data_IF_033693778771
#
_entry.id   IF_033693778771
#
_cell.length_a   1.000
_cell.length_b   1.000
_cell.length_c   1.000
_cell.angle_alpha   90.00
_cell.angle_beta   90.00
_cell.angle_gamma   90.00
#
_symmetry.space_group_name_H-M   'P 1'
#
loop_
_entity.id
_entity.type
_entity.pdbx_description
1 polymer ?
#
# COMPACT_ATOMS: atom_id res chain seq x y z
N UNK A 1 9.31 -19.15 8.80
CA UNK A 1 9.25 -17.99 9.97
C UNK A 1 8.69 -18.56 10.50
N UNK A 2 6.96 -18.77 10.87
CA UNK A 2 6.63 -19.34 11.89
C UNK A 2 7.29 -20.64 12.66
N UNK A 3 7.80 -21.67 12.39
CA UNK A 3 8.78 -22.31 13.13
C UNK A 3 9.70 -21.55 13.65
N UNK A 4 10.35 -20.57 13.53
CA UNK A 4 11.52 -20.09 14.39
C UNK A 4 10.69 -18.93 14.98
N UNK A 5 9.73 -18.36 15.04
CA UNK A 5 9.20 -17.58 15.66
C UNK A 5 8.56 -18.33 17.29
N UNK A 6 8.20 -19.60 16.93
CA UNK A 6 7.74 -20.12 18.07
C UNK A 6 8.67 -20.78 18.85
N UNK A 7 9.56 -21.16 18.18
CA UNK A 7 11.23 -21.61 19.24
C UNK A 7 11.92 -20.48 20.00
N UNK A 8 11.18 -18.81 18.97
CA UNK A 8 11.92 -17.86 20.26
C UNK A 8 11.64 -17.74 21.81
N UNK A 9 12.68 -17.62 22.12
CA UNK A 9 12.46 -17.00 23.46
C UNK A 9 11.90 -15.67 23.97
N UNK A 10 10.77 -15.08 23.81
CA UNK A 10 9.96 -13.50 23.95
C UNK A 10 9.24 -14.27 25.30
N UNK A 11 9.19 -12.84 25.67
CA UNK A 11 8.28 -12.96 27.17
C UNK A 11 7.03 -12.60 26.91
N UNK A 12 6.50 -13.46 26.37
CA UNK A 12 5.00 -13.87 26.14
C UNK A 12 4.28 -13.37 27.27
N UNK A 13 4.81 -13.71 28.36
CA UNK A 13 3.97 -13.06 29.60
C UNK A 13 3.80 -11.45 29.69
N UNK A 14 4.79 -10.88 29.25
CA UNK A 14 4.63 -9.19 29.52
C UNK A 14 3.39 -9.10 29.24
N UNK A 15 2.49 -9.38 28.13
CA UNK A 15 1.68 -9.19 27.44
C UNK A 15 -0.12 -9.70 28.38
N UNK A 16 -0.21 -8.52 28.22
CA UNK A 16 -2.11 -8.71 28.84
C UNK A 16 -3.09 -8.93 28.18
N UNK A 17 -3.95 -9.48 27.82
CA UNK A 17 -5.15 -9.36 26.93
C UNK A 17 -6.48 -8.62 27.40
N UNK A 18 -7.23 -7.60 26.75
CA UNK A 18 -8.17 -7.18 27.33
C UNK A 18 -9.61 -7.86 27.67
N UNK A 19 -9.25 -9.33 27.41
CA UNK A 19 -10.22 -10.16 27.91
C UNK A 19 -9.82 -10.54 29.56
N UNK A 20 -8.53 -10.66 29.81
CA UNK A 20 -7.80 -10.84 30.81
C UNK A 20 -7.82 -9.88 32.11
N UNK A 21 -7.99 -8.50 31.74
CA UNK A 21 -8.47 -7.58 32.21
C UNK A 21 -9.78 -6.96 33.41
N UNK A 22 -10.17 -7.52 33.11
CA UNK A 22 -11.82 -7.78 34.34
C UNK A 22 -11.89 -8.51 35.10
N UNK A 23 -10.90 -9.63 35.42
CA UNK A 23 -10.86 -10.25 36.23
C UNK A 23 -9.37 -10.00 37.50
N UNK A 24 -8.35 -9.17 36.47
CA UNK A 24 -7.64 -8.62 37.31
C UNK A 24 -7.67 -7.31 38.17
N UNK A 25 -7.26 -6.97 39.31
CA UNK A 25 -7.59 -6.47 40.41
C UNK A 25 -7.37 -4.66 39.87
N UNK A 26 -8.01 -3.74 40.37
CA UNK A 26 -8.05 -2.40 40.53
C UNK A 26 -6.72 -2.08 41.65
N UNK A 27 -5.41 -1.91 40.88
CA UNK A 27 -4.29 -2.10 41.68
C UNK A 27 -3.19 -1.72 40.96
N UNK A 28 -2.83 -2.48 39.28
CA UNK A 28 -1.98 -2.21 38.76
C UNK A 28 -2.50 -1.23 37.38
N UNK A 29 -1.35 -0.15 37.35
CA UNK A 29 -1.17 0.49 36.75
C UNK A 29 -0.47 0.18 34.93
N UNK A 30 -1.61 -0.19 34.20
CA UNK A 30 -1.66 -0.72 32.86
C UNK A 30 -1.67 0.45 32.11
N UNK A 31 -0.95 0.04 30.78
CA UNK A 31 -0.86 1.08 30.08
C UNK A 31 -1.05 -0.09 28.52
N UNK A 32 -1.64 0.98 27.76
CA UNK A 32 -2.68 -0.14 26.35
C UNK A 32 -1.04 -0.02 25.40
N UNK A 33 -0.29 -1.05 24.79
CA UNK A 33 0.33 -0.76 24.16
C UNK A 33 -0.03 -0.46 22.54
N UNK A 34 0.66 0.18 21.94
CA UNK A 34 -0.22 0.92 20.55
C UNK A 34 1.21 0.74 19.61
N UNK A 35 0.95 0.02 18.72
CA UNK A 35 2.12 0.06 17.32
C UNK A 35 2.01 1.05 16.45
N UNK A 36 3.39 1.88 16.12
CA UNK A 36 3.26 2.83 15.26
C UNK A 36 2.75 2.56 14.17
N UNK A 37 3.09 1.40 13.19
CA UNK A 37 2.05 1.04 11.83
C UNK A 37 0.91 0.94 11.80
N UNK A 38 -0.01 0.29 13.15
CA UNK A 38 -1.47 0.66 13.80
C UNK A 38 -1.79 1.81 13.59
N UNK A 39 -1.13 3.20 14.27
CA UNK A 39 -1.23 4.50 13.59
C UNK A 39 -1.39 4.83 12.51
N UNK A 40 -0.15 4.56 12.38
CA UNK A 40 0.16 5.33 10.89
C UNK A 40 -1.12 4.80 9.67
N UNK A 41 -1.75 3.64 9.84
CA UNK A 41 -2.13 2.75 8.97
C UNK A 41 -4.12 2.86 9.41
N UNK A 42 -4.44 3.79 10.64
CA UNK A 42 -5.47 4.27 11.38
C UNK A 42 -6.54 4.81 10.01
N UNK A 43 -7.79 4.45 9.45
CA UNK A 43 -8.39 4.71 8.83
C UNK A 43 -8.29 4.34 7.57
N UNK A 44 -7.47 3.61 7.10
CA UNK A 44 -7.48 2.41 5.91
C UNK A 44 -8.36 1.34 6.01
N UNK A 45 -9.59 1.97 5.29
CA UNK A 45 -10.87 1.10 4.88
C UNK A 45 -10.50 -0.31 5.29
N UNK A 46 -9.55 -0.69 4.06
CA UNK A 46 -9.01 -2.32 4.39
C UNK A 46 -8.73 -2.94 5.48
N UNK A 47 -7.78 -2.19 6.11
CA UNK A 47 -7.80 -2.90 7.78
C UNK A 47 -8.64 -2.45 8.76
N UNK A 48 -9.44 -1.42 8.53
CA UNK A 48 -10.67 -1.27 9.42
C UNK A 48 -11.53 -2.27 9.89
N UNK A 49 -11.56 -3.36 8.59
CA UNK A 49 -12.41 -4.61 9.03
C UNK A 49 -11.83 -5.41 10.01
N UNK A 50 -10.66 -5.77 10.45
CA UNK A 50 -9.78 -6.25 10.62
C UNK A 50 -10.16 -5.67 12.63
N UNK A 51 -10.59 -6.35 13.55
CA UNK A 51 -10.80 -6.06 14.66
C UNK A 51 -9.68 -6.16 15.82
N UNK A 52 -8.80 -4.91 16.05
CA UNK A 52 -7.57 -5.11 16.91
C UNK A 52 -8.13 -5.85 18.65
N UNK A 53 -8.14 -6.56 19.27
CA UNK A 53 -8.43 -6.79 20.39
C UNK A 53 -7.07 -5.98 20.72
N UNK A 54 -7.62 -5.34 22.59
CA UNK A 54 -6.91 -4.39 23.17
C UNK A 54 -6.00 -5.48 24.28
N UNK A 55 -4.16 -4.39 24.07
CA UNK A 55 -3.39 -5.54 24.43
C UNK A 55 -2.76 -4.15 25.58
N UNK A 56 -2.69 -5.05 26.51
CA UNK A 56 -1.86 -3.86 27.87
C UNK A 56 -0.32 -4.61 28.61
N UNK A 57 0.22 -3.67 28.96
CA UNK A 57 1.77 -4.02 29.68
C UNK A 57 1.82 -2.85 30.70
N UNK A 58 2.35 -3.96 32.16
CA UNK A 58 2.77 -2.88 33.04
C UNK A 58 3.78 -1.74 32.94
N UNK A 59 3.50 -0.39 33.25
CA UNK A 59 4.11 0.63 33.70
C UNK A 59 5.31 0.18 34.03
N UNK A 60 5.90 -0.44 34.48
CA UNK A 60 7.40 -1.03 35.08
C UNK A 60 8.18 -1.80 33.95
N UNK A 61 7.40 -2.49 32.68
CA UNK A 61 7.85 -2.88 31.99
C UNK A 61 8.79 -1.76 30.49
N UNK A 62 9.25 -2.77 29.87
CA UNK A 62 10.13 -1.71 28.45
C UNK A 62 8.84 -1.74 27.40
N UNK A 63 8.11 -0.54 26.94
CA UNK A 63 7.24 -0.30 25.99
C UNK A 63 8.18 -0.72 24.51
N UNK A 64 8.95 -1.09 24.08
CA UNK A 64 9.78 -1.22 23.13
C UNK A 64 9.99 -2.62 22.58
N UNK A 65 10.00 -3.37 24.07
CA UNK A 65 9.82 -5.01 24.12
C UNK A 65 8.33 -4.86 23.84
N UNK A 66 7.52 -4.76 25.06
CA UNK A 66 6.16 -5.04 24.50
C UNK A 66 5.44 -4.84 23.16
N UNK A 67 5.63 -3.78 22.40
CA UNK A 67 5.35 -3.72 21.22
C UNK A 67 6.31 -5.03 20.47
N UNK A 68 7.18 -5.13 20.19
CA UNK A 68 7.89 -6.34 19.60
C UNK A 68 7.13 -7.83 19.73
N UNK A 69 7.39 -8.25 21.59
CA UNK A 69 6.20 -8.90 22.02
C UNK A 69 4.73 -8.98 21.25
N UNK A 70 3.99 -7.65 21.06
CA UNK A 70 3.13 -7.86 20.30
C UNK A 70 3.10 -8.20 19.06
N UNK A 71 3.65 -7.74 18.19
CA UNK A 71 4.20 -8.22 17.54
C UNK A 71 4.31 -9.58 16.38
N UNK A 72 5.09 -10.12 17.73
CA UNK A 72 5.28 -11.52 17.60
C UNK A 72 4.31 -12.49 17.94
N UNK A 73 3.81 -11.89 18.55
CA UNK A 73 2.34 -12.69 18.91
C UNK A 73 1.00 -12.22 17.61
N UNK A 74 0.83 -11.62 17.06
CA UNK A 74 0.01 -11.52 16.58
C UNK A 74 0.70 -12.12 14.86
N UNK A 75 1.71 -11.83 14.76
CA UNK A 75 2.18 -13.08 13.53
C UNK A 75 2.42 -14.45 13.48
N UNK A 76 2.16 -14.78 14.86
CA UNK A 76 2.48 -16.26 15.50
C UNK A 76 0.46 -16.82 15.25
N UNK A 77 0.10 -16.03 16.06
CA UNK A 77 -1.71 -16.24 15.72
C UNK A 77 -1.84 -16.10 14.18
N UNK A 78 -1.54 -15.32 13.38
CA UNK A 78 -1.69 -15.18 11.69
C UNK A 78 -1.13 -16.43 11.51
N UNK A 79 0.24 -17.22 11.31
CA UNK A 79 0.70 -18.32 10.84
C UNK A 79 -0.10 -19.72 11.35
N UNK A 80 -0.41 -19.76 13.14
CA UNK A 80 -0.50 -20.76 13.67
C UNK A 80 -2.23 -21.43 13.48
N UNK A 81 -3.25 -19.93 13.67
CA UNK A 81 -4.75 -20.03 14.13
C UNK A 81 -5.27 -19.89 12.51
N UNK A 82 -5.12 -18.38 11.68
CA UNK A 82 -5.69 -17.92 10.52
C UNK A 82 -5.01 -18.97 9.32
N UNK A 83 -3.90 -19.05 9.25
CA UNK A 83 -3.31 -19.40 7.63
C UNK A 83 -3.80 -20.95 7.89
N UNK A 84 -3.63 -21.69 8.79
CA UNK A 84 -4.00 -23.25 9.42
C UNK A 84 -5.83 -23.31 9.23
N UNK A 85 -6.59 -22.29 9.82
CA UNK A 85 -7.97 -22.54 9.64
C UNK A 85 -8.69 -21.92 8.70
N UNK A 86 -7.93 -21.79 7.73
CA UNK A 86 -8.59 -21.26 6.04
C UNK A 86 -9.62 -22.55 6.15
N UNK A 87 -10.42 -22.21 4.88
CA UNK A 87 -11.27 -23.71 4.32
C UNK A 87 -10.18 -23.71 3.15
N UNK A 88 -9.42 -23.45 2.65
CA UNK A 88 -7.97 -23.73 1.57
C UNK A 88 -7.03 -23.18 2.31
N UNK A 89 -6.47 -24.55 3.47
CA UNK A 89 -5.52 -24.31 4.46
C UNK A 89 -4.13 -23.25 3.56
N UNK A 90 -3.25 -22.52 4.26
CA UNK A 90 -2.06 -22.71 3.09
C UNK A 90 -1.02 -23.02 4.11
N UNK A 91 -1.17 -23.07 5.39
CA UNK A 91 0.29 -23.82 6.50
C UNK A 91 -0.60 -25.00 6.83
N UNK A 92 0.00 -26.26 7.20
CA UNK A 92 -0.08 -27.54 7.99
C UNK A 92 0.99 -27.24 8.80
N UNK A 93 0.27 -27.82 10.30
CA UNK A 93 1.96 -28.91 11.39
C UNK A 93 1.78 -29.89 10.63
N UNK A 94 3.03 -30.28 10.41
CA UNK A 94 3.70 -31.73 9.82
C UNK A 94 3.92 -31.91 11.26
N UNK A 95 4.06 -33.17 11.72
CA UNK A 95 5.41 -33.85 12.58
C UNK A 95 6.14 -35.22 11.21
N UNK A 96 7.56 -34.68 11.79
CA UNK A 96 8.68 -35.54 11.12
C UNK A 96 8.65 -36.69 11.65
N UNK A 97 9.49 -37.67 11.00
CA UNK A 97 9.97 -39.04 11.44
C UNK A 97 10.69 -39.03 12.45
N UNK A 98 11.63 -37.86 12.64
CA UNK A 98 11.86 -37.41 13.69
C UNK A 98 11.52 -36.73 15.11
N UNK A 99 10.04 -37.10 15.06
CA UNK A 99 8.79 -36.56 16.24
C UNK A 99 8.84 -35.09 16.46
N UNK A 100 9.26 -34.23 15.42
CA UNK A 100 9.29 -32.96 15.55
C UNK A 100 8.31 -31.92 14.88
N UNK A 101 7.14 -31.53 15.42
CA UNK A 101 6.39 -30.66 14.74
C UNK A 101 6.86 -29.24 13.96
N UNK A 102 6.52 -29.23 12.95
CA UNK A 102 6.83 -27.74 12.16
C UNK A 102 5.73 -27.72 11.11
N UNK A 103 5.27 -26.17 10.95
CA UNK A 103 4.71 -25.97 10.27
C UNK A 103 5.41 -26.07 8.79
N UNK A 104 4.25 -26.48 7.43
CA UNK A 104 4.77 -26.13 6.30
C UNK A 104 3.64 -25.82 5.28
N UNK A 105 4.47 -25.25 4.05
CA UNK A 105 3.22 -24.59 3.03
C UNK A 105 2.52 -25.95 2.19
N UNK A 106 1.31 -25.88 2.52
CA UNK A 106 0.50 -26.78 1.69
C UNK A 106 0.12 -26.50 0.18
N UNK A 107 0.46 -25.08 -0.25
CA UNK A 107 0.18 -24.66 -1.42
C UNK A 107 1.21 -24.92 -2.32
N UNK A 108 0.96 -25.80 -3.48
CA UNK A 108 1.42 -26.23 -4.80
C UNK A 108 2.16 -24.93 -5.68
N UNK A 109 3.64 -24.83 -5.19
CA UNK A 109 4.55 -23.97 -5.72
C UNK A 109 4.28 -24.52 -7.70
N UNK A 110 3.25 -24.29 -8.22
CA UNK A 110 3.57 -24.59 -10.01
C UNK A 110 4.99 -24.42 -10.14
N UNK A 111 5.91 -25.76 -10.66
CA UNK A 111 6.84 -25.49 -10.80
C UNK A 111 6.95 -25.01 -12.02
N UNK A 112 7.43 -23.52 -12.88
CA UNK A 112 7.77 -23.00 -13.70
C UNK A 112 9.43 -23.00 -13.43
N UNK A 113 8.96 -24.77 -14.62
CA UNK A 113 10.68 -24.84 -15.09
C UNK A 113 12.01 -25.18 -14.10
N UNK A 114 12.54 -26.68 -14.42
CA UNK A 114 13.88 -26.49 -14.45
C UNK A 114 15.22 -24.99 -15.06
N UNK A 115 16.48 -25.01 -14.42
CA UNK A 115 16.91 -23.88 -14.69
C UNK A 115 17.51 -24.38 -16.32
N UNK A 116 16.59 -23.73 -16.95
CA UNK A 116 17.20 -23.84 -18.60
C UNK A 116 16.77 -22.28 -18.88
N UNK A 117 18.45 -22.04 -18.87
CA UNK A 117 18.36 -20.97 -19.78
C UNK A 117 17.96 -19.16 -18.96
N UNK A 118 18.54 -18.39 -18.69
CA UNK A 118 17.96 -17.26 -18.33
C UNK A 118 16.97 -16.51 -18.96
N UNK A 119 15.66 -16.16 -19.04
CA UNK A 119 14.61 -15.61 -19.58
C UNK A 119 15.15 -14.55 -20.44
N UNK A 120 15.49 -14.26 -21.60
CA UNK A 120 15.82 -13.01 -22.09
C UNK A 120 14.26 -12.21 -21.56
N UNK A 121 14.60 -11.19 -20.54
CA UNK A 121 13.45 -10.38 -20.49
C UNK A 121 13.28 -9.38 -21.65
N UNK A 122 12.19 -10.27 -22.31
CA UNK A 122 11.11 -10.04 -23.49
C UNK A 122 10.75 -8.29 -22.76
N UNK A 123 11.22 -7.24 -22.75
CA UNK A 123 11.07 -5.78 -22.76
C UNK A 123 9.43 -5.91 -22.86
N UNK A 124 8.64 -6.34 -22.21
CA UNK A 124 7.02 -5.73 -22.18
C UNK A 124 7.25 -4.07 -23.19
N UNK A 125 7.05 -4.34 -24.00
CA UNK A 125 7.26 -3.00 -24.82
C UNK A 125 6.64 -1.91 -24.10
N UNK A 126 7.63 -1.15 -23.49
CA UNK A 126 7.67 0.21 -22.92
C UNK A 126 7.44 1.01 -24.64
N UNK A 127 5.81 1.16 -24.62
CA UNK A 127 5.69 2.20 -25.63
C UNK A 127 5.69 3.47 -25.34
N UNK A 128 7.05 4.09 -25.83
CA UNK A 128 7.68 4.92 -26.21
C UNK A 128 6.91 5.80 -27.42
N UNK A 129 5.94 6.76 -26.70
CA UNK A 129 4.90 7.90 -27.71
C UNK A 129 5.81 8.78 -28.19
N UNK A 130 6.89 8.57 -29.04
CA UNK A 130 7.63 9.30 -29.88
C UNK A 130 6.50 10.70 -30.14
N UNK A 131 6.55 11.65 -29.38
CA UNK A 131 6.07 13.37 -30.11
C UNK A 131 7.20 13.33 -30.99
N UNK A 132 6.69 13.58 -32.16
CA UNK A 132 6.68 14.85 -32.85
C UNK A 132 6.30 15.65 -32.55
N UNK A 133 7.35 16.50 -32.25
CA UNK A 133 7.36 18.11 -32.04
C UNK A 133 7.53 18.60 -33.81
N UNK A 134 6.45 18.91 -34.09
CA UNK A 134 6.21 19.27 -35.00
C UNK A 134 5.08 19.92 -35.48
N UNK A 135 4.45 21.44 -35.11
CA UNK A 135 4.35 21.80 -36.05
C UNK A 135 4.31 23.35 -34.91
N UNK A 136 5.27 24.46 -35.52
CA UNK A 136 5.05 25.39 -34.66
C UNK A 136 3.87 26.41 -34.79
N UNK A 137 3.19 27.62 -34.33
CA UNK A 137 2.03 28.19 -34.69
C UNK A 137 0.87 28.52 -33.60
N UNK A 138 1.13 29.93 -33.02
CA UNK A 138 2.12 30.89 -32.66
C UNK A 138 1.66 31.92 -30.86
N UNK A 139 2.85 32.27 -30.69
CA UNK A 139 2.91 33.50 -29.30
C UNK A 139 1.87 34.15 -29.76
N UNK A 140 0.21 34.17 -29.38
CA UNK A 140 -0.32 35.12 -28.81
C UNK A 140 -0.47 35.36 -27.56
N UNK A 141 0.32 36.58 -27.41
CA UNK A 141 0.07 37.86 -26.88
C UNK A 141 -0.54 37.95 -26.06
N UNK A 142 0.08 38.28 -24.90
CA UNK A 142 0.31 39.53 -24.01
C UNK A 142 -1.19 40.05 -23.82
N UNK A 143 -1.58 39.07 -22.66
CA UNK A 143 -3.01 40.06 -21.83
C UNK A 143 -2.13 40.33 -20.46
N UNK A 144 -1.50 41.10 -20.71
CA UNK A 144 -1.29 42.33 -19.26
C UNK A 144 -2.46 43.13 -18.78
N UNK A 145 -2.48 42.98 -17.79
CA UNK A 145 -3.48 44.28 -17.23
C UNK A 145 -3.23 43.77 -15.32
N UNK A 146 -3.91 44.21 -14.43
CA UNK A 146 -2.96 45.47 -14.11
C UNK A 146 -2.57 44.98 -12.52
N UNK A 147 -1.00 46.11 -12.59
CA UNK A 147 -0.63 45.91 -11.70
C UNK A 147 -1.15 47.35 -10.74
N UNK A 148 -2.14 47.16 -9.48
CA UNK A 148 -2.29 48.52 -8.12
C UNK A 148 -2.92 47.49 -7.43
N UNK A 149 -2.62 47.81 -6.47
CA UNK A 149 -1.60 48.50 -5.45
C UNK A 149 -1.77 48.51 -4.03
N UNK A 150 -0.32 48.24 -3.68
CA UNK A 150 -0.40 48.93 -2.05
C UNK A 150 -0.75 48.16 -0.69
N UNK A 151 0.54 47.94 0.13
CA UNK A 151 0.93 47.02 1.32
C UNK A 151 -0.24 47.74 2.54
N UNK A 152 -0.47 46.47 3.54
CA UNK A 152 0.79 47.01 4.75
C UNK A 152 0.41 45.17 5.46
N UNK A 153 1.47 44.73 5.16
CA UNK A 153 2.29 43.87 6.68
C UNK A 153 1.40 43.23 7.64
N UNK A 154 1.57 41.97 6.77
CA UNK A 154 1.45 40.72 7.96
C UNK A 154 1.92 39.69 7.31
N UNK A 155 3.54 39.17 8.05
CA UNK A 155 4.40 38.27 7.25
C UNK A 155 4.03 36.45 7.01
N UNK A 156 2.96 36.25 6.66
CA UNK A 156 2.35 34.64 6.58
C UNK A 156 1.55 34.60 5.36
N UNK A 157 1.39 35.80 4.52
CA UNK A 157 0.21 35.22 3.40
C UNK A 157 0.57 35.25 2.49
N UNK A 158 1.68 35.73 2.32
CA UNK A 158 2.30 36.01 0.37
C UNK A 158 2.97 34.32 0.27
N UNK A 159 3.29 33.08 1.14
CA UNK A 159 3.38 32.04 0.22
C UNK A 159 2.31 30.89 -0.30
N UNK A 160 1.12 30.83 0.89
CA UNK A 160 -0.22 30.35 0.54
C UNK A 160 -0.75 31.42 -0.99
N UNK A 161 -0.53 32.39 -1.34
CA UNK A 161 -1.27 33.33 -2.69
C UNK A 161 -0.15 32.66 -3.92
N UNK A 162 1.22 32.28 -3.72
CA UNK A 162 2.16 31.64 -4.68
C UNK A 162 1.52 30.42 -4.97
N UNK A 163 1.78 29.48 -3.70
CA UNK A 163 1.36 27.99 -3.93
C UNK A 163 -0.08 27.88 -4.61
N UNK A 164 -1.11 28.71 -4.31
CA UNK A 164 -2.26 28.86 -5.28
C UNK A 164 -2.44 28.88 -6.77
N UNK A 165 -1.67 29.70 -6.99
CA UNK A 165 -1.36 30.30 -8.39
C UNK A 165 -0.51 28.98 -8.76
N UNK A 166 0.76 28.62 -8.23
CA UNK A 166 1.41 27.65 -8.96
C UNK A 166 0.23 26.52 -8.85
N UNK A 167 -0.95 25.86 -8.09
CA UNK A 167 -1.72 25.19 -8.64
C UNK A 167 -2.46 25.16 -9.49
N UNK A 168 -2.54 26.22 -10.17
CA UNK A 168 -3.78 26.60 -10.87
C UNK A 168 -3.35 26.44 -12.14
N UNK A 169 -2.04 26.91 -12.07
CA UNK A 169 -1.38 26.87 -13.02
C UNK A 169 -1.15 25.35 -14.01
N UNK A 170 -0.56 24.39 -12.38
CA UNK A 170 -0.31 23.05 -12.68
C UNK A 170 -1.46 22.34 -13.19
N UNK A 171 -2.52 23.00 -12.67
CA UNK A 171 -4.38 22.43 -13.12
C UNK A 171 -4.40 22.86 -14.53
N UNK A 172 -4.30 23.67 -15.35
CA UNK A 172 -4.82 24.11 -16.45
C UNK A 172 -3.78 23.25 -17.11
N UNK A 173 -2.30 23.18 -17.06
CA UNK A 173 -1.16 22.22 -17.94
C UNK A 173 -1.84 20.55 -18.34
N UNK A 174 -2.46 20.24 -16.71
CA UNK A 174 -2.67 18.88 -17.09
C UNK A 174 -4.14 18.93 -17.40
N UNK A 175 -5.19 19.87 -17.64
CA UNK A 175 -6.29 19.96 -18.18
C UNK A 175 -5.67 19.82 -19.98
N UNK A 176 -5.13 20.37 -20.55
CA UNK A 176 -4.27 20.57 -21.57
C UNK A 176 -3.96 19.26 -22.21
N UNK A 177 -3.73 18.65 -21.52
CA UNK A 177 -2.50 17.75 -21.26
C UNK A 177 -3.61 16.12 -21.59
N UNK A 178 -4.51 16.06 -20.62
CA UNK A 178 -5.87 15.44 -20.31
C UNK A 178 -6.51 15.43 -21.71
N UNK A 179 -7.23 16.67 -22.27
CA UNK A 179 -8.11 17.15 -23.60
C UNK A 179 -6.74 16.67 -25.12
N UNK A 180 -5.83 16.51 -25.03
CA UNK A 180 -5.00 16.09 -26.34
C UNK A 180 -4.58 14.51 -25.79
N UNK A 181 -4.79 13.95 -24.80
CA UNK A 181 -4.96 12.24 -24.34
C UNK A 181 -6.39 11.90 -25.08
N UNK A 182 -7.80 12.60 -24.36
CA UNK A 182 -8.51 11.70 -25.19
C UNK A 182 -8.88 12.09 -26.38
N UNK A 183 -8.48 13.13 -27.40
CA UNK A 183 -8.19 13.02 -28.82
C UNK A 183 -7.48 12.35 -29.24
N UNK A 184 -6.41 11.65 -28.70
CA UNK A 184 -6.08 10.34 -29.41
C UNK A 184 -6.09 9.50 -29.14
N UNK A 185 -6.65 8.95 -27.87
CA UNK A 185 -7.83 8.21 -28.07
C UNK A 185 -8.84 7.58 -28.67
N UNK A 186 -9.62 8.91 -28.90
CA UNK A 186 -11.21 8.57 -29.81
C UNK A 186 -10.22 8.36 -30.95
N UNK A 187 -9.28 8.99 -31.37
CA UNK A 187 -8.49 8.93 -32.67
C UNK A 187 -8.16 7.43 -33.06
N UNK A 188 -7.56 6.69 -31.98
CA UNK A 188 -7.43 5.16 -32.26
C UNK A 188 -8.79 4.12 -31.85
N UNK A 189 -9.62 4.96 -31.09
CA UNK A 189 -10.98 4.11 -30.96
C UNK A 189 -11.47 4.25 -32.40
N UNK A 190 -11.72 5.21 -33.06
CA UNK A 190 -12.15 5.45 -34.37
C UNK A 190 -11.63 4.57 -35.77
N UNK A 191 -10.25 4.49 -35.20
CA UNK A 191 -9.34 3.27 -36.01
C UNK A 191 -9.31 2.24 -35.93
N UNK A 192 -9.43 1.91 -35.20
CA UNK A 192 -9.88 0.02 -34.53
C UNK A 192 -11.34 -0.32 -35.31
N UNK A 193 -12.22 0.69 -34.59
CA UNK A 193 -13.55 0.39 -34.66
C UNK A 193 -13.76 0.46 -36.19
N UNK A 194 -12.73 0.95 -37.07
CA UNK A 194 -13.07 1.14 -39.10
C UNK A 194 -12.30 -0.04 -39.31
N UNK A 195 -11.15 -0.36 -38.88
CA UNK A 195 -10.23 -1.54 -39.18
C UNK A 195 -11.44 -3.07 -38.79
N UNK A 196 -11.78 -3.18 -37.74
CA UNK A 196 -12.84 -4.00 -37.63
C UNK A 196 -14.10 -4.17 -38.60
N UNK A 197 -14.23 -2.90 -38.53
CA UNK A 197 -15.66 -2.99 -39.90
C UNK A 197 -15.18 -3.40 -41.28
N UNK A 198 -14.07 -3.06 -42.06
CA UNK A 198 -13.24 -3.10 -43.06
C UNK A 198 -12.61 -4.64 -43.03
N UNK A 199 -12.73 -5.70 -41.61
CA UNK A 199 -12.46 -7.31 -41.61
C UNK A 199 -13.83 -7.71 -42.00
N UNK A 200 -15.18 -7.24 -41.24
CA UNK A 200 -15.92 -8.04 -41.82
C UNK A 200 -16.58 -8.01 -43.35
N UNK A 201 -16.06 -6.78 -44.11
CA UNK A 201 -16.67 -6.81 -45.41
C UNK A 201 -15.65 -7.39 -46.41
N UNK A 202 -14.46 -7.95 -45.83
CA UNK A 202 -13.81 -8.65 -46.64
C UNK A 202 -13.79 -10.19 -46.63
N UNK A 203 -14.89 -10.85 -46.08
CA UNK A 203 -15.69 -12.08 -46.44
C UNK A 203 -16.68 -12.02 -47.55
#
# INVERSE_FOLDING_TARGET
MVNLLEKLNYTRTTLIQGKDTEDREEGKDLELVKLPEDITLAGFTPLMLNPQDPCYVEKTEDMEVAQVCLRISKILFFGQVFLCGLETPVLKLQKSETGVSEYVSVVEASSTSLPSSPPTQSDSELMVESYSEGEEEPISTLRRLPSCGNVPDDTTAPVAAVEIRSLIERKEELERRQRKQDRHRQRVQLTLTKTSILHVYRC
#
